data_IF_847563797484
#
_entry.id   IF_847563797484
#
_cell.length_a   1.000
_cell.length_b   1.000
_cell.length_c   1.000
_cell.angle_alpha   90.00
_cell.angle_beta   90.00
_cell.angle_gamma   90.00
#
_symmetry.space_group_name_H-M   'P 1'
#
loop_
_entity.id
_entity.type
_entity.pdbx_description
1 polymer ?
#
# COMPACT_ATOMS: atom_id res chain seq x y z
N UNK A 1 -2.18 31.97 -2.15
CA UNK A 1 -2.34 31.85 -0.83
C UNK A 1 -3.57 32.97 -1.01
N UNK A 2 -5.13 32.46 -0.71
CA UNK A 2 -5.94 33.28 -0.23
C UNK A 2 -6.20 34.59 1.09
N UNK A 3 -6.96 35.21 1.10
CA UNK A 3 -7.17 36.05 2.44
C UNK A 3 -7.35 34.78 3.51
N UNK A 4 -7.67 34.04 3.58
CA UNK A 4 -7.54 32.72 4.84
C UNK A 4 -6.27 32.20 5.08
N UNK A 5 -5.59 32.43 4.12
CA UNK A 5 -4.17 31.48 3.99
C UNK A 5 -4.26 30.26 3.51
N UNK A 6 -5.53 29.90 2.53
CA UNK A 6 -5.40 28.51 1.81
C UNK A 6 -4.60 28.87 0.81
N UNK A 7 -3.99 27.44 0.29
CA UNK A 7 -2.92 27.21 -0.54
C UNK A 7 -3.84 26.52 -1.59
N UNK A 8 -3.63 26.84 -3.00
CA UNK A 8 -4.73 25.58 -3.58
C UNK A 8 -3.42 25.49 -4.83
N UNK A 9 -3.08 23.95 -4.91
CA UNK A 9 -2.44 23.82 -5.87
C UNK A 9 -3.03 23.51 -7.51
N UNK A 10 -2.25 24.44 -8.35
CA UNK A 10 -2.76 25.11 -9.80
C UNK A 10 -2.58 23.71 -10.40
N UNK A 11 -1.23 23.33 -10.41
CA UNK A 11 -0.73 22.26 -11.52
C UNK A 11 0.27 21.77 -10.50
N UNK A 12 0.83 20.24 -11.16
CA UNK A 12 1.32 19.09 -10.69
C UNK A 12 2.80 19.98 -10.06
N UNK A 13 3.69 19.36 -8.70
CA UNK A 13 5.09 19.93 -8.96
C UNK A 13 5.43 20.56 -7.62
N UNK A 14 6.41 20.60 -7.13
CA UNK A 14 6.82 21.29 -5.61
C UNK A 14 7.22 23.02 -5.91
N UNK A 15 6.71 23.44 -5.12
CA UNK A 15 6.83 24.95 -4.63
C UNK A 15 7.44 25.75 -3.53
N UNK A 16 7.85 26.45 -3.34
CA UNK A 16 8.03 26.93 -2.02
C UNK A 16 7.21 28.31 -1.61
N UNK A 17 6.28 28.35 -0.22
CA UNK A 17 5.83 29.30 0.04
C UNK A 17 6.69 29.97 1.59
N UNK A 18 7.23 30.91 1.17
CA UNK A 18 7.52 31.83 2.48
C UNK A 18 6.95 32.75 3.31
N UNK A 19 6.76 33.17 4.20
CA UNK A 19 6.06 33.90 5.12
C UNK A 19 7.38 34.14 6.34
N UNK A 20 7.55 35.57 6.18
CA UNK A 20 8.60 36.16 7.29
C UNK A 20 9.67 35.10 7.30
N UNK A 21 10.20 34.33 8.34
CA UNK A 21 11.26 33.54 8.29
C UNK A 21 10.58 31.68 8.34
N UNK A 22 10.28 31.72 7.85
CA UNK A 22 9.46 30.47 7.65
C UNK A 22 9.19 30.14 6.30
N UNK A 23 9.69 29.06 5.68
CA UNK A 23 9.49 28.54 4.26
C UNK A 23 9.10 27.24 3.84
N UNK A 24 8.21 26.94 3.76
CA UNK A 24 7.47 25.77 3.53
C UNK A 24 7.99 24.91 2.39
N UNK A 25 8.27 23.95 1.60
CA UNK A 25 7.96 23.06 0.89
C UNK A 25 6.59 22.38 0.59
N UNK A 26 5.88 22.91 -0.96
CA UNK A 26 4.36 22.59 -1.14
C UNK A 26 4.57 21.69 -2.42
N UNK A 27 3.94 20.44 -2.35
CA UNK A 27 4.18 19.14 -3.33
C UNK A 27 2.71 18.92 -3.86
N UNK A 28 3.09 19.23 -4.44
CA UNK A 28 1.41 19.41 -5.61
C UNK A 28 1.23 17.96 -6.41
N UNK A 29 0.08 16.91 -6.30
CA UNK A 29 0.01 15.57 -6.09
C UNK A 29 -0.98 16.25 -7.23
N UNK A 30 -1.00 14.77 -8.59
CA UNK A 30 -1.72 14.59 -10.07
C UNK A 30 -2.63 13.61 -9.22
N UNK A 31 -3.91 13.91 -8.85
CA UNK A 31 -4.48 12.72 -8.88
C UNK A 31 -5.71 12.42 -9.74
N UNK A 32 -5.77 11.36 -10.68
CA UNK A 32 -6.61 10.80 -11.57
C UNK A 32 -7.52 9.86 -10.98
N UNK A 33 -8.86 10.09 -11.39
CA UNK A 33 -9.75 8.88 -11.34
C UNK A 33 -9.93 8.04 -12.61
N UNK A 34 -9.31 6.58 -12.53
CA UNK A 34 -9.90 5.85 -13.76
C UNK A 34 -11.09 4.97 -13.96
N UNK A 35 -11.57 4.42 -14.71
CA UNK A 35 -12.43 2.90 -14.49
C UNK A 35 -12.27 2.21 -13.13
N UNK A 36 -11.14 1.80 -13.17
CA UNK A 36 -10.87 0.95 -12.14
C UNK A 36 -10.26 1.35 -10.80
N UNK A 37 -9.60 3.10 -10.59
CA UNK A 37 -9.55 3.23 -9.39
C UNK A 37 -9.03 4.43 -9.63
N UNK A 38 -8.25 4.99 -8.13
CA UNK A 38 -7.57 6.24 -8.41
C UNK A 38 -5.50 6.06 -8.23
N UNK A 39 -5.83 7.29 -9.20
CA UNK A 39 -4.07 7.35 -9.37
C UNK A 39 -3.05 8.53 -8.90
N UNK A 40 -2.48 8.59 -8.25
CA UNK A 40 -1.99 9.80 -7.83
C UNK A 40 -0.05 9.70 -8.36
N UNK A 41 0.01 10.41 -9.52
CA UNK A 41 1.00 10.33 -10.30
C UNK A 41 1.36 9.22 -10.59
N UNK A 42 0.55 9.06 -11.29
CA UNK A 42 0.63 7.26 -12.30
C UNK A 42 0.35 6.22 -11.18
N UNK A 43 0.77 6.61 -9.98
CA UNK A 43 0.65 5.35 -9.13
C UNK A 43 -1.08 4.86 -8.32
N UNK A 44 -1.32 3.62 -8.72
CA UNK A 44 -2.53 2.95 -8.00
C UNK A 44 -2.43 3.59 -6.92
N UNK A 45 -3.23 4.17 -6.43
CA UNK A 45 -3.47 3.63 -4.45
C UNK A 45 -4.71 3.32 -4.35
N UNK A 46 -4.75 2.08 -3.06
CA UNK A 46 -5.98 1.24 -2.89
C UNK A 46 -5.87 0.97 -1.60
N UNK A 47 -6.87 1.83 -0.75
CA UNK A 47 -6.56 1.86 0.80
C UNK A 47 -7.95 2.39 1.17
N UNK A 48 -8.07 2.83 2.51
CA UNK A 48 -9.67 2.35 3.41
C UNK A 48 -10.39 3.91 2.56
N UNK A 49 -9.79 4.69 1.79
CA UNK A 49 -10.45 6.28 1.34
C UNK A 49 -10.60 5.62 -0.28
N UNK A 50 -9.85 5.03 -0.91
CA UNK A 50 -9.31 4.60 -2.25
C UNK A 50 -9.84 3.26 -2.82
N UNK A 51 -11.51 2.72 -2.97
CA UNK A 51 -11.51 1.48 -3.70
C UNK A 51 -11.12 1.68 -5.25
N UNK A 52 -11.22 -0.08 -5.32
CA UNK A 52 -11.30 0.11 -6.61
C UNK A 52 -12.67 -0.48 -7.76
N UNK A 53 -12.97 -0.57 -8.49
CA UNK A 53 -14.00 -1.23 -9.17
C UNK A 53 -14.57 -2.35 -9.00
N UNK A 54 -15.52 -3.02 -8.37
CA UNK A 54 -16.35 -4.31 -8.09
C UNK A 54 -15.98 -4.98 -9.39
N UNK A 55 -15.99 -4.93 -10.57
CA UNK A 55 -15.60 -5.34 -11.86
C UNK A 55 -14.32 -5.32 -12.13
N UNK A 56 -13.29 -4.60 -11.67
CA UNK A 56 -12.05 -4.59 -11.66
C UNK A 56 -11.28 -5.97 -11.30
N UNK A 57 -11.10 -6.63 -12.61
CA UNK A 57 -10.10 -8.14 -12.37
C UNK A 57 -8.90 -8.43 -12.73
N UNK A 58 -7.71 -7.63 -13.27
CA UNK A 58 -6.74 -8.10 -13.83
C UNK A 58 -5.80 -9.18 -13.91
N UNK A 59 -6.36 -9.95 -12.27
CA UNK A 59 -5.43 -10.97 -12.14
C UNK A 59 -4.17 -10.49 -11.30
N UNK A 60 -3.13 -11.30 -11.16
CA UNK A 60 -1.68 -11.04 -11.16
C UNK A 60 -0.92 -10.19 -12.42
N UNK A 61 -0.96 -8.90 -12.27
CA UNK A 61 -0.36 -8.41 -12.70
C UNK A 61 1.76 -8.61 -13.16
N UNK A 62 1.71 -8.95 -14.79
CA UNK A 62 2.91 -9.27 -15.30
C UNK A 62 3.87 -8.99 -14.47
N UNK A 63 4.09 -7.85 -14.40
CA UNK A 63 5.31 -6.46 -14.27
C UNK A 63 5.35 -7.51 -12.03
N UNK A 64 4.45 -7.03 -11.51
CA UNK A 64 4.49 -7.78 -10.36
C UNK A 64 5.02 -9.12 -10.06
N UNK A 65 4.62 -10.10 -11.02
CA UNK A 65 4.74 -11.72 -11.14
C UNK A 65 6.37 -11.38 -11.49
N UNK A 66 6.77 -11.26 -11.96
CA UNK A 66 8.42 -10.99 -12.60
C UNK A 66 9.04 -10.68 -11.59
N UNK A 67 8.78 -9.52 -10.84
CA UNK A 67 9.52 -8.42 -9.75
C UNK A 67 9.68 -9.69 -8.58
N UNK A 68 8.75 -10.13 -8.47
CA UNK A 68 8.72 -10.87 -7.21
C UNK A 68 9.50 -12.03 -7.51
N UNK A 69 9.50 -12.82 -8.63
CA UNK A 69 10.53 -13.54 -9.28
C UNK A 69 12.05 -13.40 -9.02
N UNK A 70 12.10 -12.42 -9.52
CA UNK A 70 13.86 -11.98 -9.20
C UNK A 70 14.19 -11.92 -7.63
N UNK A 71 13.27 -11.30 -6.46
CA UNK A 71 13.10 -11.04 -5.54
C UNK A 71 13.76 -12.57 -4.83
N UNK A 72 12.51 -13.47 -5.32
CA UNK A 72 12.46 -15.09 -4.55
C UNK A 72 14.24 -15.44 -5.12
N UNK A 73 14.38 -14.97 -6.08
CA UNK A 73 15.71 -15.79 -6.74
C UNK A 73 16.89 -15.18 -5.90
N UNK A 74 16.75 -13.68 -6.18
CA UNK A 74 17.89 -13.39 -4.67
C UNK A 74 18.10 -13.93 -3.84
N UNK A 75 16.91 -13.51 -2.70
CA UNK A 75 16.95 -14.40 -1.47
C UNK A 75 17.33 -16.20 -1.84
N UNK A 76 16.52 -16.94 -2.38
CA UNK A 76 17.29 -18.17 -2.22
C UNK A 76 18.83 -18.14 -2.34
N UNK A 77 19.57 -17.38 -3.07
CA UNK A 77 20.83 -16.99 -3.34
C UNK A 77 21.55 -17.01 -2.23
N UNK A 78 20.95 -15.90 -1.01
CA UNK A 78 21.65 -15.77 0.47
C UNK A 78 20.93 -16.77 1.35
N UNK A 79 20.05 -18.23 0.60
CA UNK A 79 19.64 -18.98 1.78
C UNK A 79 18.16 -19.05 2.61
N UNK A 80 17.52 -17.83 1.96
CA UNK A 80 16.41 -17.01 2.25
C UNK A 80 15.46 -17.96 1.27
N UNK A 81 14.31 -18.98 2.14
CA UNK A 81 12.96 -19.40 1.69
C UNK A 81 11.76 -18.23 1.56
N UNK A 82 11.93 -17.33 0.51
CA UNK A 82 10.72 -16.76 0.44
C UNK A 82 9.67 -17.08 -0.68
N UNK A 83 8.51 -17.04 -0.58
CA UNK A 83 7.41 -17.56 -1.43
C UNK A 83 6.14 -17.24 -1.42
N UNK A 84 5.56 -17.38 -2.42
CA UNK A 84 4.17 -16.83 -2.45
C UNK A 84 3.36 -17.56 -1.84
N UNK A 85 2.56 -16.84 -0.58
CA UNK A 85 1.62 -17.39 -0.07
C UNK A 85 0.38 -16.96 0.09
N UNK A 86 -0.01 -15.80 -0.55
CA UNK A 86 -1.52 -15.41 -1.14
C UNK A 86 -0.93 -14.49 -2.38
N UNK A 87 -1.67 -13.89 -3.12
CA UNK A 87 -1.37 -13.17 -4.36
C UNK A 87 -2.70 -12.65 -4.70
N UNK A 88 -2.80 -12.47 -5.76
CA UNK A 88 -4.57 -11.86 -6.72
C UNK A 88 -5.45 -12.22 -5.93
N UNK A 89 -6.60 -12.05 -5.50
CA UNK A 89 -7.76 -11.90 -5.14
C UNK A 89 -8.86 -11.01 -5.17
N UNK A 90 -9.80 -11.22 -5.80
CA UNK A 90 -11.10 -11.10 -6.86
C UNK A 90 -11.88 -9.97 -5.61
N UNK A 91 -12.79 -8.98 -6.33
CA UNK A 91 -13.35 -8.58 -5.18
C UNK A 91 -14.69 -9.42 -4.34
N UNK A 92 -15.11 -10.36 -5.03
CA UNK A 92 -16.31 -12.08 -4.60
C UNK A 92 -15.40 -12.83 -3.72
N UNK A 93 -14.17 -12.61 -3.83
CA UNK A 93 -13.38 -13.41 -2.45
C UNK A 93 -13.24 -12.36 -1.48
N UNK A 94 -12.86 -11.59 -1.52
CA UNK A 94 -12.33 -10.25 -0.79
C UNK A 94 -14.38 -10.34 -0.07
N UNK A 95 -14.94 -10.51 -0.55
CA UNK A 95 -16.36 -10.29 0.15
C UNK A 95 -16.40 -11.47 1.09
N UNK A 96 -16.23 -12.74 1.13
CA UNK A 96 -16.21 -13.92 2.00
C UNK A 96 -15.13 -13.79 2.76
N UNK A 97 -14.42 -13.20 2.58
CA UNK A 97 -12.97 -12.95 3.83
C UNK A 97 -13.40 -12.13 4.73
N UNK A 98 -13.71 -11.05 4.38
CA UNK A 98 -14.10 -9.52 5.04
C UNK A 98 -15.70 -10.29 5.77
N UNK A 99 -16.56 -10.55 5.40
CA UNK A 99 -17.57 -10.84 5.88
C UNK A 99 -17.52 -12.36 7.07
N UNK A 100 -16.73 -13.21 6.70
CA UNK A 100 -15.87 -13.93 8.06
C UNK A 100 -15.60 -13.49 9.03
N UNK A 101 -14.50 -12.76 8.94
CA UNK A 101 -14.30 -11.62 9.82
C UNK A 101 -15.05 -10.63 10.36
N UNK A 102 -15.82 -10.15 10.32
CA UNK A 102 -16.97 -9.50 10.69
C UNK A 102 -17.62 -10.36 11.24
N UNK A 103 -18.15 -11.75 11.33
CA UNK A 103 -18.37 -12.68 12.17
C UNK A 103 -18.09 -13.13 13.27
N UNK A 104 -16.71 -13.29 13.06
CA UNK A 104 -16.03 -13.77 14.45
C UNK A 104 -15.34 -12.53 15.06
N UNK A 105 -15.36 -11.52 14.91
CA UNK A 105 -14.25 -10.50 15.41
C UNK A 105 -15.41 -8.93 15.72
N UNK A 106 -16.26 -8.88 14.95
CA UNK A 106 -17.11 -7.77 14.58
C UNK A 106 -16.00 -6.69 13.29
N UNK A 107 -17.06 -5.48 12.94
CA UNK A 107 -16.57 -4.82 11.57
C UNK A 107 -15.26 -3.92 12.30
N UNK A 108 -15.95 -3.51 13.35
CA UNK A 108 -14.54 -2.56 14.20
C UNK A 108 -12.78 -3.13 14.19
N UNK A 109 -13.17 -4.18 14.58
CA UNK A 109 -12.02 -5.45 14.95
C UNK A 109 -11.77 -5.60 13.63
N UNK A 110 -12.15 -6.20 12.37
CA UNK A 110 -12.38 -6.72 11.18
C UNK A 110 -11.21 -5.52 10.69
N UNK A 111 -11.72 -4.42 10.36
CA UNK A 111 -11.07 -3.16 9.72
C UNK A 111 -9.62 -3.02 10.40
N UNK A 112 -9.15 -3.35 11.36
CA UNK A 112 -8.06 -2.77 11.74
C UNK A 112 -7.21 -4.17 10.95
N UNK A 113 -7.07 -5.23 10.22
CA UNK A 113 -6.35 -5.94 9.78
C UNK A 113 -6.72 -6.55 8.42
N UNK A 114 -8.10 -6.22 7.76
CA UNK A 114 -8.23 -6.67 6.76
C UNK A 114 -9.37 -5.46 5.82
N UNK A 115 -8.91 -5.67 4.77
CA UNK A 115 -9.52 -4.62 3.77
C UNK A 115 -11.32 -4.64 3.43
N UNK A 116 -12.37 -4.13 3.50
CA UNK A 116 -13.42 -4.33 3.24
C UNK A 116 -13.12 -4.41 1.51
N UNK A 117 -14.63 -5.07 0.64
CA UNK A 117 -14.10 -5.65 -0.59
C UNK A 117 -14.12 -3.72 -1.21
N UNK A 118 -13.40 -4.35 -2.08
CA UNK A 118 -13.60 -3.00 -3.42
C UNK A 118 -12.15 -2.35 -3.16
N UNK A 119 -11.51 -2.69 -1.39
CA UNK A 119 -10.53 -1.70 -0.41
C UNK A 119 -9.06 -2.44 -0.26
N UNK A 120 -9.15 -3.88 -1.15
CA UNK A 120 -7.84 -4.67 -1.11
C UNK A 120 -7.00 -4.26 -1.80
N UNK A 121 -6.06 -4.41 -1.80
CA UNK A 121 -4.75 -4.12 -2.97
C UNK A 121 -4.75 -5.51 -3.51
N UNK A 122 -5.17 -6.56 -2.65
CA UNK A 122 -4.81 -7.73 -3.46
C UNK A 122 -5.68 -7.84 -5.27
N UNK A 123 -6.51 -7.20 -4.36
CA UNK A 123 -7.43 -7.02 -6.46
C UNK A 123 -6.95 -6.36 -6.95
N UNK A 124 -5.74 -5.34 -7.07
CA UNK A 124 -4.91 -4.51 -8.20
C UNK A 124 -4.28 -5.65 -8.84
N UNK A 125 -3.78 -7.00 -8.10
CA UNK A 125 -3.13 -7.57 -8.78
C UNK A 125 -1.65 -7.12 -8.40
N UNK A 126 -1.13 -5.87 -8.03
CA UNK A 126 0.13 -5.35 -7.48
C UNK A 126 1.03 -5.50 -5.91
N UNK A 127 0.24 -7.41 -5.15
CA UNK A 127 0.65 -7.07 -3.73
C UNK A 127 0.41 -8.93 -3.74
N UNK A 128 1.13 -9.29 -2.66
CA UNK A 128 1.81 -10.54 -2.48
C UNK A 128 1.91 -10.28 -0.91
N UNK A 129 1.01 -11.59 -0.67
CA UNK A 129 1.58 -11.86 0.86
C UNK A 129 2.78 -12.97 0.68
N UNK A 130 4.21 -12.81 1.30
CA UNK A 130 4.60 -13.72 1.32
C UNK A 130 4.42 -14.84 2.48
N UNK A 131 5.50 -16.09 2.23
CA UNK A 131 5.05 -16.82 3.16
C UNK A 131 4.03 -17.38 4.14
N UNK A 132 3.91 -16.86 5.44
CA UNK A 132 2.95 -17.34 6.16
C UNK A 132 2.25 -15.82 6.49
N UNK A 133 0.86 -15.74 6.12
CA UNK A 133 0.26 -14.51 7.22
C UNK A 133 -0.23 -14.80 8.54
N UNK A 134 0.87 -14.58 9.12
CA UNK A 134 1.15 -14.60 10.29
C UNK A 134 1.83 -13.79 11.02
N UNK A 135 1.64 -12.90 12.45
CA UNK A 135 2.53 -12.13 13.14
C UNK A 135 3.98 -12.74 13.65
N UNK A 136 3.90 -13.88 13.48
CA UNK A 136 5.25 -14.56 13.86
C UNK A 136 6.74 -14.66 12.43
N UNK A 137 5.70 -14.38 11.60
CA UNK A 137 6.47 -13.74 10.10
C UNK A 137 7.76 -13.28 10.57
N UNK A 138 6.83 -11.83 11.22
CA UNK A 138 8.42 -11.23 11.49
C UNK A 138 9.19 -10.89 12.12
N UNK A 139 9.10 -12.42 13.10
CA UNK A 139 10.63 -12.71 13.79
C UNK A 139 11.29 -13.19 13.07
N UNK A 140 11.48 -13.67 11.93
CA UNK A 140 12.07 -14.70 10.86
C UNK A 140 13.48 -14.01 10.06
N UNK A 141 14.34 -14.68 9.71
CA UNK A 141 15.12 -13.92 8.92
C UNK A 141 14.53 -13.57 7.59
N UNK A 142 13.70 -14.36 6.97
CA UNK A 142 13.36 -14.07 5.83
C UNK A 142 12.53 -12.66 5.47
N UNK A 143 11.76 -12.32 6.70
CA UNK A 143 11.44 -11.32 7.12
C UNK A 143 12.24 -9.87 6.99
N UNK A 144 13.24 -10.14 7.85
CA UNK A 144 14.18 -9.42 8.01
C UNK A 144 14.52 -8.50 6.80
N UNK A 145 15.09 -9.66 5.67
CA UNK A 145 16.27 -9.45 4.32
C UNK A 145 14.68 -9.56 3.74
N UNK A 146 13.72 -9.40 3.53
CA UNK A 146 12.34 -8.85 2.77
C UNK A 146 12.51 -7.29 3.06
N UNK A 147 12.38 -7.38 4.35
CA UNK A 147 12.46 -5.37 4.60
C UNK A 147 13.26 -4.94 4.30
N UNK A 148 14.84 -5.24 4.07
CA UNK A 148 16.04 -4.65 4.14
C UNK A 148 16.22 -4.97 2.69
N UNK A 149 15.49 -5.85 1.38
CA UNK A 149 16.35 -5.76 0.08
C UNK A 149 14.51 -5.67 -0.83
N UNK A 150 13.35 -5.58 -0.84
CA UNK A 150 11.96 -5.98 -1.31
C UNK A 150 11.95 -4.55 -2.06
N UNK A 151 12.53 -3.12 -1.64
CA UNK A 151 12.98 -2.35 -2.35
C UNK A 151 13.36 -2.08 -4.31
N UNK A 152 14.41 -3.46 -3.63
CA UNK A 152 15.85 -3.19 -4.70
C UNK A 152 14.55 -3.51 -6.13
N UNK A 153 13.88 -4.95 -5.80
CA UNK A 153 12.66 -5.63 -6.57
C UNK A 153 11.33 -4.51 -6.98
N UNK A 154 11.35 -3.27 -6.20
CA UNK A 154 10.11 -2.55 -6.43
C UNK A 154 8.87 -2.80 -5.39
N UNK A 155 9.32 -3.38 -4.64
CA UNK A 155 8.09 -3.56 -3.35
C UNK A 155 8.03 -2.74 -2.70
N UNK A 156 7.23 -2.42 -1.59
CA UNK A 156 7.50 -1.54 -0.17
C UNK A 156 7.11 -3.14 0.66
N UNK A 157 7.00 -2.60 2.01
CA UNK A 157 6.61 -3.23 3.00
C UNK A 157 5.34 -2.40 3.11
N UNK A 158 4.02 -2.97 3.16
CA UNK A 158 2.85 -2.09 2.82
C UNK A 158 2.34 -1.28 3.71
N UNK A 159 2.27 -1.92 5.42
CA UNK A 159 1.85 -1.77 6.46
C UNK A 159 3.32 -1.73 7.65
N UNK A 160 3.98 -0.86 7.12
CA UNK A 160 5.20 -1.35 8.63
C UNK A 160 4.62 -0.54 9.89
N UNK A 161 5.69 -1.11 10.84
CA UNK A 161 5.61 -1.25 12.04
C UNK A 161 5.55 0.28 12.83
N UNK A 162 4.78 0.76 13.52
CA UNK A 162 4.56 2.04 14.00
C UNK A 162 3.79 2.82 13.06
N UNK A 163 3.33 2.47 11.83
CA UNK A 163 2.76 3.48 10.77
C UNK A 163 0.72 3.57 10.81
N UNK A 164 0.60 2.43 11.96
CA UNK A 164 -0.87 1.85 11.39
C UNK A 164 -1.95 2.91 11.45
N UNK A 165 -1.71 4.43 12.38
CA UNK A 165 -2.15 5.50 12.65
C UNK A 165 -2.20 6.17 11.02
N UNK A 166 -1.17 5.92 10.20
CA UNK A 166 -1.16 6.54 8.59
C UNK A 166 -2.20 5.57 8.03
N UNK A 167 -1.71 4.33 7.77
CA UNK A 167 -2.31 3.30 7.14
C UNK A 167 -3.72 2.82 7.06
N UNK A 168 -3.98 3.23 8.48
CA UNK A 168 -5.64 2.35 9.32
C UNK A 168 -5.35 0.71 9.36
N UNK A 169 -4.44 -0.13 9.40
CA UNK A 169 -3.43 -1.43 9.64
C UNK A 169 -2.86 -1.35 10.28
N UNK A 170 -2.52 -2.67 10.82
CA UNK A 170 -1.82 -3.61 11.92
C UNK A 170 -0.41 -3.49 11.27
N UNK A 171 0.57 -3.90 11.92
CA UNK A 171 2.16 -3.71 11.23
C UNK A 171 1.61 -5.35 10.26
N UNK A 172 2.23 -5.58 9.15
CA UNK A 172 2.05 -6.32 8.37
C UNK A 172 3.45 -6.99 7.72
N UNK A 173 4.47 -7.74 8.09
CA UNK A 173 5.66 -8.21 7.84
C UNK A 173 5.67 -8.86 6.38
N UNK A 174 4.32 -9.84 6.18
CA UNK A 174 4.30 -10.69 4.92
C UNK A 174 3.97 -9.45 3.80
N UNK A 175 2.79 -8.40 3.66
CA UNK A 175 2.13 -8.06 2.69
C UNK A 175 3.13 -6.59 2.39
N UNK A 176 3.26 -7.09 0.84
CA UNK A 176 4.37 -6.27 0.33
C UNK A 176 3.62 -6.09 -1.28
N UNK A 177 3.77 -4.68 -1.58
CA UNK A 177 2.91 -4.27 -2.69
C UNK A 177 4.02 -3.31 -3.54
N UNK A 178 3.92 -3.94 -5.00
CA UNK A 178 4.69 -3.20 -6.08
C UNK A 178 4.06 -2.04 -6.67
N UNK A 179 4.99 -1.18 -6.20
CA UNK A 179 5.10 0.13 -6.97
C UNK A 179 6.59 0.82 -7.67
N UNK A 180 7.22 -0.35 -8.16
CA UNK A 180 8.54 0.45 -9.15
C UNK A 180 9.97 0.44 -7.98
N UNK A 181 11.14 0.25 -8.67
CA UNK A 181 11.85 -0.14 -7.88
C UNK A 181 12.49 1.84 -7.44
N UNK A 182 12.28 2.69 -8.45
CA UNK A 182 12.54 4.31 -8.08
C UNK A 182 11.79 4.72 -6.85
N UNK A 183 10.17 4.53 -6.74
CA UNK A 183 9.17 4.18 -5.79
C UNK A 183 9.67 4.02 -4.27
N UNK A 184 9.81 2.64 -4.87
CA UNK A 184 10.30 1.76 -3.45
C UNK A 184 11.51 1.89 -2.68
N UNK A 185 12.57 2.60 -3.47
CA UNK A 185 13.58 3.19 -2.99
C UNK A 185 13.33 4.02 -2.00
N UNK A 186 13.01 5.14 -2.86
CA UNK A 186 12.47 6.30 -2.42
C UNK A 186 11.61 6.27 -0.71
N UNK A 187 10.74 5.37 -0.85
CA UNK A 187 9.75 5.12 0.55
C UNK A 187 10.58 4.42 1.31
N UNK A 188 11.25 3.63 1.05
CA UNK A 188 12.51 2.75 2.23
C UNK A 188 13.36 3.99 2.78
N UNK A 189 13.66 4.63 1.95
CA UNK A 189 15.15 5.65 2.27
C UNK A 189 14.55 6.41 3.44
N UNK A 190 13.09 6.74 3.07
CA UNK A 190 13.19 8.17 3.94
C UNK A 190 12.46 7.35 5.30
N UNK A 191 11.37 5.95 4.98
CA UNK A 191 10.87 5.39 6.29
C UNK A 191 9.10 5.98 5.99
N UNK A 192 8.96 6.07 5.17
CA UNK A 192 7.21 6.94 4.17
C UNK A 192 6.90 5.49 4.50
N UNK A 193 5.39 5.55 4.43
CA UNK A 193 4.04 4.75 3.94
C UNK A 193 3.74 5.36 2.66
N UNK A 194 3.47 4.55 1.81
CA UNK A 194 2.79 5.10 0.76
C UNK A 194 1.87 6.27 0.66
N UNK A 195 0.79 6.49 1.79
CA UNK A 195 -0.36 7.33 2.20
C UNK A 195 1.08 8.65 2.48
N UNK A 196 2.05 8.51 3.04
CA UNK A 196 3.01 9.25 3.14
C UNK A 196 3.19 10.29 1.85
N UNK A 197 3.95 9.14 1.22
CA UNK A 197 4.61 9.12 -0.31
C UNK A 197 3.78 10.18 -1.55
N UNK A 198 2.53 9.34 -1.24
CA UNK A 198 1.56 9.89 -2.05
C UNK A 198 0.60 11.19 -1.72
N UNK A 199 1.06 11.61 -0.33
CA UNK A 199 0.08 12.51 0.19
C UNK A 199 -1.22 12.22 0.29
N UNK A 200 -2.05 11.18 0.98
CA UNK A 200 -3.32 10.76 0.99
C UNK A 200 -3.37 10.29 2.30
N UNK A 201 -4.84 10.11 2.41
CA UNK A 201 -5.55 9.52 3.47
C UNK A 201 -5.71 8.13 3.47
N UNK A 202 -5.91 7.29 4.55
CA UNK A 202 -6.60 6.07 4.36
C UNK A 202 -7.73 6.09 5.98
N UNK A 203 -9.13 6.17 5.75
CA UNK A 203 -10.10 6.21 6.35
C UNK A 203 -11.10 6.06 5.49
N UNK A 204 -11.98 5.09 5.93
CA UNK A 204 -13.68 4.35 5.31
C UNK A 204 -14.44 5.67 5.96
N UNK A 205 -14.80 6.43 4.60
CA UNK A 205 -15.93 7.52 4.83
C UNK A 205 -17.08 6.99 5.81
N UNK A 206 -17.36 5.92 5.82
CA UNK A 206 -18.69 5.86 6.83
C UNK A 206 -18.66 4.18 7.54
N UNK A 207 -19.13 4.12 8.47
CA UNK A 207 -19.41 2.87 9.36
C UNK A 207 -19.61 1.71 8.07
N UNK A 208 -18.91 0.54 8.43
CA UNK A 208 -19.83 -0.90 7.90
C UNK A 208 -20.92 -1.06 8.30
N UNK A 209 -22.10 -1.33 7.39
CA UNK A 209 -23.46 -1.68 7.33
C UNK A 209 -23.80 -3.22 7.19
#
# INVERSE_FOLDING_TARGET
MDRSGLVTGVKQGTCQISKKDMTYQVDVRHLEQRENGTYVDGILIVNKSYPLSADYDPGLQPETKAAFQELCDAAAAEGMDIYDGSDYRDYSYQVKIYHNYCSLYGWEKADTFSARPGYSEHQSGLTIDCNTIDDAFGETQEAAWLAEHCADYGFIIRFPKGKEAITGYKYEPWHIRYVGADVAKEIQKYGLTLEEYLGVDSVYAEPWQ
#
